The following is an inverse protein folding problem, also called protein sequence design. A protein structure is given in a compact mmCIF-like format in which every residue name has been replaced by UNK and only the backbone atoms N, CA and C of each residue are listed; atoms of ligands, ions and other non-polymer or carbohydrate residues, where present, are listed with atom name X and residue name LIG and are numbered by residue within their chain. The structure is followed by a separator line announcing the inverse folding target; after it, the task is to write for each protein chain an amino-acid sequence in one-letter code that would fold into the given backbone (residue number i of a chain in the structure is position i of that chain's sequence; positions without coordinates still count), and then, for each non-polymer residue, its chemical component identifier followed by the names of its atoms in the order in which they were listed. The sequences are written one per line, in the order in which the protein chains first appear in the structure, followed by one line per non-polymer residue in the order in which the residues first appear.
data_IF_179219517583
#
_entry.id   IF_179219517583
#
_cell.length_a   1.000
_cell.length_b   1.000
_cell.length_c   1.000
_cell.angle_alpha   90.00
_cell.angle_beta   90.00
_cell.angle_gamma   90.00
#
_symmetry.space_group_name_H-M   'P 1'
#
loop_
_entity.id
_entity.type
_entity.pdbx_description
1 polymer ?
#
# COMPACT_ATOMS: atom_id res chain seq x y z
N UNK A 1 2.78 -31.74 -46.05
CA UNK A 1 3.51 -31.55 -45.11
C UNK A 1 4.32 -30.58 -44.76
N UNK A 2 3.30 -29.48 -44.18
CA UNK A 2 3.81 -28.45 -44.09
C UNK A 2 2.40 -27.37 -43.77
N UNK A 3 1.77 -27.50 -42.37
CA UNK A 3 1.01 -26.78 -41.66
C UNK A 3 1.03 -26.91 -40.48
N UNK A 4 1.92 -27.05 -39.30
CA UNK A 4 1.84 -27.18 -38.04
C UNK A 4 2.82 -26.60 -37.24
N UNK A 5 3.10 -25.55 -37.47
CA UNK A 5 4.33 -24.34 -36.75
C UNK A 5 4.15 -23.27 -36.68
N UNK A 6 3.15 -22.84 -36.54
CA UNK A 6 2.34 -21.59 -36.27
C UNK A 6 1.50 -21.13 -34.82
N UNK A 7 1.35 -22.29 -34.12
CA UNK A 7 0.35 -21.80 -33.00
C UNK A 7 0.88 -22.13 -31.38
N UNK A 8 2.04 -21.63 -31.27
CA UNK A 8 2.60 -21.52 -29.90
C UNK A 8 3.09 -20.31 -29.57
N UNK A 9 2.92 -19.44 -30.26
CA UNK A 9 3.76 -17.73 -29.60
C UNK A 9 2.87 -16.88 -29.02
N UNK A 10 1.27 -16.75 -28.75
CA UNK A 10 0.41 -16.13 -28.65
C UNK A 10 0.16 -16.30 -27.14
N UNK A 11 0.94 -16.94 -26.26
CA UNK A 11 0.02 -16.88 -24.65
C UNK A 11 1.54 -16.03 -23.79
N UNK A 12 2.49 -15.53 -24.32
CA UNK A 12 3.24 -14.90 -23.06
C UNK A 12 3.08 -13.40 -23.29
N UNK A 13 2.36 -12.66 -23.62
CA UNK A 13 2.32 -11.42 -23.93
C UNK A 13 1.48 -10.61 -22.83
N UNK A 14 0.48 -11.09 -22.53
CA UNK A 14 -0.64 -10.57 -21.40
C UNK A 14 0.05 -9.92 -19.72
N UNK A 15 1.16 -10.49 -19.41
CA UNK A 15 1.20 -9.66 -18.31
C UNK A 15 2.34 -8.88 -18.15
N UNK A 16 2.86 -8.56 -19.24
CA UNK A 16 4.03 -7.61 -19.41
C UNK A 16 3.52 -6.03 -20.06
N UNK A 17 2.15 -6.39 -20.96
CA UNK A 17 1.73 -5.29 -21.38
C UNK A 17 0.53 -4.63 -20.30
N UNK A 18 0.27 -5.15 -19.38
CA UNK A 18 -0.37 -5.21 -18.17
C UNK A 18 0.27 -4.23 -17.13
N UNK A 19 1.58 -4.64 -16.84
CA UNK A 19 2.69 -4.12 -15.80
C UNK A 19 3.22 -2.78 -16.37
N UNK A 20 3.28 -2.63 -17.64
CA UNK A 20 4.22 -1.07 -18.62
C UNK A 20 3.28 -0.35 -18.69
N UNK A 21 1.60 -0.84 -18.16
CA UNK A 21 0.67 0.32 -18.88
C UNK A 21 0.40 0.41 -17.14
N UNK A 22 0.34 0.23 -16.45
CA UNK A 22 0.23 0.50 -14.36
C UNK A 22 1.87 1.26 -14.42
N UNK A 23 2.77 1.04 -14.71
CA UNK A 23 4.07 1.93 -14.58
C UNK A 23 3.66 3.39 -15.30
N UNK A 24 3.60 3.49 -16.52
CA UNK A 24 3.00 4.66 -17.47
C UNK A 24 2.08 5.55 -16.34
N UNK A 25 1.30 4.59 -16.16
CA UNK A 25 -0.50 5.66 -15.36
C UNK A 25 0.57 5.87 -13.67
N UNK A 26 1.56 5.18 -12.99
CA UNK A 26 1.56 5.84 -12.00
C UNK A 26 2.97 7.01 -12.25
N UNK A 27 3.52 6.92 -13.14
CA UNK A 27 4.39 8.16 -13.73
C UNK A 27 4.05 9.24 -14.54
N UNK A 28 2.68 9.19 -14.88
CA UNK A 28 1.78 10.57 -14.95
C UNK A 28 1.54 10.96 -13.65
N UNK A 29 1.06 10.11 -12.52
CA UNK A 29 0.65 10.78 -11.27
C UNK A 29 -0.93 10.76 -11.50
N UNK A 30 -1.21 11.46 -9.92
CA UNK A 30 -2.83 11.34 -9.47
C UNK A 30 -3.57 9.98 -9.18
N UNK A 31 -2.68 9.32 -8.66
CA UNK A 31 -3.12 8.08 -8.28
C UNK A 31 -2.76 7.97 -6.70
N UNK A 32 -4.04 7.30 -5.96
CA UNK A 32 -3.79 6.95 -4.87
C UNK A 32 -3.25 5.75 -4.70
N UNK A 33 -2.05 5.38 -4.06
CA UNK A 33 -1.22 4.19 -3.71
C UNK A 33 -1.47 3.62 -2.38
N UNK A 34 -2.27 3.04 -2.15
CA UNK A 34 -2.11 2.22 -0.73
C UNK A 34 -1.39 1.21 -0.64
N UNK A 35 -0.73 1.20 0.74
CA UNK A 35 0.50 -0.19 0.99
C UNK A 35 0.10 -0.36 2.18
N UNK A 36 -0.21 -2.16 2.84
CA UNK A 36 -0.50 -2.42 3.70
C UNK A 36 0.88 -2.62 3.98
N UNK A 37 0.89 -2.01 5.43
CA UNK A 37 2.78 -2.10 6.01
C UNK A 37 2.97 -3.37 5.91
N UNK A 38 4.76 -3.05 5.54
CA UNK A 38 5.64 -4.92 5.01
C UNK A 38 5.18 -5.60 6.21
N UNK A 39 5.99 -7.13 6.14
CA UNK A 39 5.58 -7.97 6.81
C UNK A 39 6.23 -8.03 8.22
N UNK A 40 5.36 -8.33 9.00
CA UNK A 40 5.24 -8.25 10.97
C UNK A 40 4.73 -9.57 11.15
N UNK A 41 5.34 -10.10 11.92
CA UNK A 41 5.09 -11.60 12.02
C UNK A 41 3.79 -11.41 12.76
N UNK A 42 2.91 -12.42 13.29
CA UNK A 42 2.15 -13.08 14.01
C UNK A 42 0.87 -11.89 13.61
N UNK A 43 -0.10 -12.13 14.47
CA UNK A 43 -1.61 -11.61 14.12
C UNK A 43 -2.11 -10.64 15.12
N UNK A 44 -2.76 -9.34 15.06
CA UNK A 44 -2.78 -8.65 16.27
C UNK A 44 -1.74 -7.82 17.07
N UNK A 45 -1.79 -7.04 17.71
CA UNK A 45 -0.75 -6.61 18.40
C UNK A 45 -1.08 -7.15 20.10
N UNK A 46 -0.30 -7.37 21.24
CA UNK A 46 -0.21 -7.72 22.78
C UNK A 46 -1.23 -6.61 23.02
N UNK A 47 -1.78 -7.46 24.09
CA UNK A 47 -3.29 -7.03 24.95
C UNK A 47 -3.11 -5.70 25.37
N UNK A 48 -1.82 -5.38 26.17
CA UNK A 48 -1.65 -4.02 26.33
C UNK A 48 -0.77 -3.33 26.12
N UNK A 49 -0.77 -3.32 24.46
CA UNK A 49 -0.12 -2.19 23.27
C UNK A 49 -0.35 -0.81 23.53
N UNK A 50 0.64 0.41 23.38
CA UNK A 50 0.14 1.28 23.20
C UNK A 50 0.90 1.87 21.88
N UNK A 51 0.28 2.88 20.73
CA UNK A 51 0.72 3.26 20.34
C UNK A 51 1.67 4.27 20.27
N UNK A 52 1.82 4.94 21.61
CA UNK A 52 2.88 5.74 21.42
C UNK A 52 4.36 5.26 21.84
N UNK A 53 4.58 3.68 21.96
CA UNK A 53 5.66 2.57 22.32
C UNK A 53 5.70 1.61 21.41
N UNK A 54 6.60 1.86 20.64
CA UNK A 54 6.73 0.51 19.35
C UNK A 54 7.45 -0.86 20.16
N UNK A 55 7.61 -0.57 21.28
CA UNK A 55 8.24 -2.03 21.85
C UNK A 55 7.33 -2.62 22.59
N UNK A 56 5.89 -2.56 22.94
CA UNK A 56 4.51 -2.86 23.11
C UNK A 56 4.04 -3.85 22.00
N UNK A 57 4.31 -3.31 20.58
CA UNK A 57 3.87 -3.58 19.72
C UNK A 57 4.25 -4.55 18.96
N UNK A 58 3.25 -5.37 17.75
CA UNK A 58 3.86 -6.13 16.57
C UNK A 58 4.57 -5.50 15.90
N UNK A 59 5.85 -5.57 15.72
CA UNK A 59 6.50 -4.50 14.78
C UNK A 59 7.22 -5.21 13.35
N UNK A 60 7.74 -4.80 12.54
CA UNK A 60 8.58 -5.72 11.31
C UNK A 60 9.88 -6.41 12.01
N UNK A 61 10.00 -7.31 11.40
CA UNK A 61 10.98 -8.12 11.64
C UNK A 61 12.01 -7.42 10.26
N UNK A 62 13.23 -8.68 10.25
CA UNK A 62 13.90 -8.28 8.95
C UNK A 62 13.70 -8.42 7.69
N UNK A 63 12.92 -9.31 7.49
CA UNK A 63 12.23 -9.57 5.87
C UNK A 63 11.45 -8.32 5.90
N UNK A 64 10.30 -7.64 6.80
CA UNK A 64 9.83 -6.71 6.71
C UNK A 64 10.32 -5.85 6.47
N UNK A 65 11.80 -5.48 7.28
CA UNK A 65 12.50 -4.29 6.86
C UNK A 65 12.76 -4.22 5.20
N UNK A 66 13.65 -5.35 4.80
CA UNK A 66 13.84 -6.25 3.27
C UNK A 66 13.14 -5.77 2.77
N UNK A 67 11.52 -6.08 2.79
CA UNK A 67 10.52 -5.79 1.81
C UNK A 67 10.49 -4.57 1.99
N UNK A 68 9.79 -3.69 2.79
CA UNK A 68 9.89 -2.70 2.83
C UNK A 68 11.04 -1.33 1.93
N UNK A 69 12.23 -1.69 1.97
CA UNK A 69 13.22 -1.54 0.85
C UNK A 69 13.00 -1.56 -0.38
N UNK A 70 12.68 -3.04 -0.66
CA UNK A 70 12.30 -3.36 -2.18
C UNK A 70 10.93 -2.71 -2.71
N UNK A 71 9.99 -2.14 -1.71
CA UNK A 71 8.96 -1.30 -1.99
C UNK A 71 9.64 -0.02 -2.75
N UNK A 72 10.62 0.90 -1.94
CA UNK A 72 11.00 1.73 -2.16
C UNK A 72 11.78 2.25 -3.32
N UNK A 73 12.67 0.93 -3.40
CA UNK A 73 13.30 0.68 -4.72
C UNK A 73 12.37 0.72 -5.65
N UNK A 74 11.13 -0.08 -5.90
CA UNK A 74 10.39 -0.16 -7.14
C UNK A 74 10.14 1.17 -7.25
N UNK A 75 9.01 2.80 -6.37
CA UNK A 75 9.37 3.03 -7.02
C UNK A 75 10.24 4.51 -7.61
N UNK A 76 11.48 4.21 -6.90
CA UNK A 76 13.04 4.92 -7.42
C UNK A 76 13.20 4.28 -8.71
N UNK A 77 13.46 3.29 -8.62
CA UNK A 77 13.12 2.33 -10.38
C UNK A 77 12.77 2.68 -11.73
N UNK A 78 11.22 2.89 -10.89
CA UNK A 78 10.00 3.35 -12.35
C UNK A 78 10.02 5.06 -11.84
N UNK A 79 10.98 5.79 -11.61
CA UNK A 79 10.91 7.07 -11.42
C UNK A 79 9.31 7.60 -11.02
N UNK A 80 8.81 6.96 -10.19
CA UNK A 80 7.44 7.62 -9.77
C UNK A 80 7.87 8.69 -9.01
N UNK A 81 6.60 9.83 -9.49
CA UNK A 81 6.52 10.79 -8.75
C UNK A 81 5.53 10.77 -7.66
N UNK A 82 5.86 10.90 -6.59
CA UNK A 82 5.38 11.58 -4.88
C UNK A 82 5.07 12.60 -4.73
N UNK A 83 3.69 13.17 -4.56
CA UNK A 83 3.52 14.05 -3.60
C UNK A 83 3.95 14.18 -2.16
N UNK A 84 3.16 13.12 -1.22
CA UNK A 84 3.44 13.02 0.17
C UNK A 84 3.20 11.06 0.41
N UNK A 85 3.26 11.34 1.25
CA UNK A 85 3.58 9.96 2.01
C UNK A 85 2.98 9.93 3.57
N UNK A 86 1.74 9.21 3.66
CA UNK A 86 1.17 9.39 4.87
C UNK A 86 1.03 8.09 5.72
N UNK A 87 1.16 7.66 6.51
CA UNK A 87 1.09 6.59 7.62
C UNK A 87 0.51 7.09 8.67
N UNK A 88 -0.07 5.41 8.91
CA UNK A 88 -1.00 4.98 10.14
C UNK A 88 0.35 5.43 11.01
N UNK A 89 -0.07 5.80 12.44
CA UNK A 89 0.79 5.68 13.51
C UNK A 89 1.58 4.49 13.88
N UNK A 90 0.88 3.52 13.86
CA UNK A 90 1.75 2.29 13.98
C UNK A 90 2.81 1.91 13.69
N UNK A 91 3.49 1.26 14.58
CA UNK A 91 5.35 0.95 13.95
C UNK A 91 5.58 0.50 13.10
N UNK A 92 4.86 -0.63 12.85
CA UNK A 92 4.99 -1.57 12.00
C UNK A 92 4.78 -0.44 10.22
N UNK A 93 3.72 0.26 10.72
CA UNK A 93 3.45 1.85 9.34
C UNK A 93 4.78 2.72 9.61
N UNK A 94 5.02 3.16 10.20
CA UNK A 94 6.49 4.03 10.49
C UNK A 94 7.84 3.62 9.86
N UNK A 95 7.76 2.49 10.25
CA UNK A 95 8.65 1.65 9.78
C UNK A 95 8.47 0.90 8.34
N UNK A 96 7.54 0.80 7.93
CA UNK A 96 7.40 0.81 6.51
C UNK A 96 7.62 1.92 5.22
N UNK A 97 7.16 3.22 6.12
CA UNK A 97 7.11 4.52 5.56
C UNK A 97 8.42 4.91 5.77
N UNK A 98 9.41 4.62 7.04
CA UNK A 98 10.78 5.06 6.70
C UNK A 98 11.96 3.89 5.89
N UNK A 99 11.67 2.90 5.77
CA UNK A 99 12.41 2.07 5.39
C UNK A 99 12.27 2.42 3.87
N UNK A 100 10.81 2.44 2.79
CA UNK A 100 10.42 2.76 1.90
C UNK A 100 10.88 4.15 1.77
N UNK A 101 10.52 4.98 1.78
CA UNK A 101 10.04 6.99 1.52
C UNK A 101 11.13 7.79 2.17
N UNK A 102 11.85 7.56 3.70
CA UNK A 102 12.32 8.31 4.02
C UNK A 102 11.69 8.98 4.96
N UNK A 103 11.31 9.98 4.40
CA UNK A 103 10.00 11.31 4.58
C UNK A 103 8.81 10.37 4.88
N UNK A 104 7.74 10.92 5.62
CA UNK A 104 6.23 10.91 5.95
C UNK A 104 5.72 11.50 6.71
N UNK A 105 4.57 11.38 6.87
CA UNK A 105 3.26 12.15 8.00
C UNK A 105 2.89 11.04 8.77
N UNK A 106 2.60 11.18 9.58
CA UNK A 106 1.12 10.30 10.66
C UNK A 106 0.09 10.47 10.42
N UNK A 107 -1.01 10.30 10.29
CA UNK A 107 -2.38 10.42 9.97
C UNK A 107 -3.33 9.58 10.84
N UNK A 108 -3.89 9.69 11.79
CA UNK A 108 -4.71 9.12 12.81
C UNK A 108 -5.78 8.35 11.88
N UNK A 109 -6.33 8.96 10.83
CA UNK A 109 -7.35 8.39 9.48
C UNK A 109 -6.57 6.59 9.35
N UNK A 110 -5.64 6.63 9.44
CA UNK A 110 -5.09 5.31 9.01
C UNK A 110 -4.58 4.25 9.75
N UNK A 111 -4.96 4.59 11.02
CA UNK A 111 -5.11 3.60 11.79
C UNK A 111 -5.69 2.62 11.80
N UNK A 112 -5.33 1.18 12.66
CA UNK A 112 -5.73 0.15 12.65
C UNK A 112 -6.83 0.06 13.06
N UNK A 113 -8.45 -0.35 12.58
CA UNK A 113 -9.75 -0.57 13.59
C UNK A 113 -9.74 -1.94 13.62
N UNK A 114 -8.68 -2.89 13.92
CA UNK A 114 -8.97 -4.45 14.21
C UNK A 114 -9.44 -4.49 15.37
N UNK A 115 -8.36 -3.81 16.64
CA UNK A 115 -8.99 -4.02 17.83
C UNK A 115 -10.12 -3.85 17.96
N UNK A 116 -11.08 -4.41 18.70
CA UNK A 116 -12.29 -3.77 19.93
C UNK A 116 -12.25 -2.57 20.07
N UNK A 117 -11.06 -1.92 21.02
CA UNK A 117 -11.08 -0.72 21.44
C UNK A 117 -11.04 0.13 20.60
N UNK A 118 -10.30 0.18 18.76
CA UNK A 118 -10.79 1.35 18.26
C UNK A 118 -11.68 0.90 16.98
N UNK A 119 -12.74 0.11 17.05
CA UNK A 119 -14.08 -0.40 16.41
C UNK A 119 -14.91 1.15 15.76
N UNK A 120 -14.63 1.82 17.41
CA UNK A 120 -15.52 2.61 17.24
C UNK A 120 -15.17 3.83 15.97
N UNK A 121 -13.56 3.90 16.12
CA UNK A 121 -13.45 5.09 14.92
C UNK A 121 -13.56 5.07 13.26
N UNK A 122 -14.02 3.66 13.40
CA UNK A 122 -13.66 3.33 11.99
C UNK A 122 -14.91 4.31 11.03
N UNK A 123 -15.71 4.57 11.13
CA UNK A 123 -16.73 5.22 10.06
C UNK A 123 -15.86 7.16 10.03
N UNK A 124 -15.41 7.16 11.14
CA UNK A 124 -14.51 9.03 11.49
C UNK A 124 -13.66 8.71 10.87
N UNK A 125 -12.71 7.36 10.68
CA UNK A 125 -11.38 7.60 9.98
C UNK A 125 -11.40 7.41 8.27
N UNK A 126 -13.04 6.40 7.68
CA UNK A 126 -12.99 6.18 6.51
C UNK A 126 -13.46 8.03 6.12
N UNK A 127 -14.09 8.27 6.58
CA UNK A 127 -14.61 9.58 5.73
C UNK A 127 -13.78 10.78 6.17
N UNK A 128 -13.07 10.81 7.03
CA UNK A 128 -11.56 11.87 6.97
C UNK A 128 -10.70 11.60 5.82
N UNK A 129 -10.49 10.17 5.42
CA UNK A 129 -9.27 9.99 4.40
C UNK A 129 -10.26 10.02 2.80
N UNK A 130 -11.75 9.84 2.53
CA UNK A 130 -12.17 10.14 1.62
C UNK A 130 -12.80 11.68 1.64
N UNK A 131 -12.47 12.71 2.58
CA UNK A 131 -12.63 14.06 2.31
C UNK A 131 -10.59 14.37 2.04
N UNK A 132 -10.12 13.62 2.81
CA UNK A 132 -8.57 13.98 2.23
C UNK A 132 -8.24 14.20 0.77
N UNK A 133 -8.94 12.92 0.36
CA UNK A 133 -8.40 12.82 -1.17
C UNK A 133 -9.10 13.23 -2.06
N UNK A 134 -10.44 13.61 -1.65
CA UNK A 134 -11.56 14.41 -2.12
C UNK A 134 -10.98 16.04 -2.66
N UNK A 135 -10.04 16.93 -1.21
CA UNK A 135 -9.35 17.85 -1.15
C UNK A 135 -8.17 18.06 -1.85
N UNK A 136 -7.53 16.91 -2.04
CA UNK A 136 -5.99 16.63 -2.77
C UNK A 136 -5.86 16.93 -4.17
N UNK A 137 -4.94 17.83 -4.70
CA UNK A 137 -4.88 18.25 -5.84
C UNK A 137 -4.21 17.69 -6.85
N UNK A 138 -3.76 16.34 -6.75
CA UNK A 138 -3.69 14.87 -7.65
C UNK A 138 -3.23 15.27 -9.15
N UNK A 139 -2.02 16.08 -8.45
CA UNK A 139 -0.97 16.54 -9.97
C UNK A 139 0.09 14.92 -9.52
N UNK A 140 0.87 14.68 -9.05
CA UNK A 140 1.81 13.76 -8.20
C UNK A 140 0.64 12.96 -7.21
N UNK A 141 1.47 11.43 -7.12
CA UNK A 141 1.32 10.29 -6.36
C UNK A 141 1.10 10.51 -4.97
N UNK A 142 -0.21 10.03 -4.36
CA UNK A 142 -0.34 9.92 -2.72
C UNK A 142 0.11 8.51 -2.13
N UNK A 143 1.04 8.73 -1.49
CA UNK A 143 0.83 6.98 -0.94
C UNK A 143 -0.02 7.29 0.78
N UNK A 144 -0.81 6.04 0.91
CA UNK A 144 -1.15 5.67 2.09
C UNK A 144 -0.87 4.53 2.65
N UNK A 145 0.31 4.09 3.65
CA UNK A 145 0.57 3.02 4.52
C UNK A 145 -0.09 3.05 5.42
N UNK A 146 -1.18 1.41 5.74
CA UNK A 146 -1.83 1.30 6.29
C UNK A 146 -1.94 -0.03 6.61
N UNK A 147 -3.09 -0.62 7.26
CA UNK A 147 -3.75 -1.70 7.61
C UNK A 147 -4.62 -2.21 6.79
N UNK A 148 -4.45 -3.89 6.59
CA UNK A 148 -5.51 -4.53 5.66
C UNK A 148 -6.89 -4.38 6.02
N UNK A 149 -7.14 -3.92 7.23
CA UNK A 149 -9.16 -3.14 7.43
C UNK A 149 -8.85 -2.02 7.14
N UNK A 150 -8.56 -1.21 6.83
CA UNK A 150 -8.48 0.10 6.10
C UNK A 150 -8.61 0.05 4.56
N UNK A 151 -7.77 -0.98 4.30
CA UNK A 151 -8.04 -1.35 2.40
C UNK A 151 -9.18 -1.92 2.10
N UNK A 152 -9.37 -3.00 2.93
CA UNK A 152 -10.84 -3.67 2.85
C UNK A 152 -11.92 -2.74 3.23
N UNK A 153 -12.00 -1.63 4.07
CA UNK A 153 -13.04 -1.16 4.40
C UNK A 153 -13.26 -0.32 3.13
N UNK A 154 -12.41 0.47 2.59
CA UNK A 154 -12.47 1.29 1.55
C UNK A 154 -12.50 0.61 -0.27
N UNK A 155 -11.84 -0.68 -0.12
CA UNK A 155 -11.35 -1.03 -1.68
C UNK A 155 -12.52 -2.50 -1.77
N UNK A 156 -12.84 -2.95 -0.58
CA UNK A 156 -13.54 -4.26 -0.28
C UNK A 156 -12.87 -5.47 -0.96
N UNK A 157 -11.72 -5.31 -0.95
CA UNK A 157 -10.22 -6.32 -1.24
C UNK A 157 -9.73 -6.96 0.19
N UNK A 158 -9.10 -8.03 0.08
CA UNK A 158 -7.53 -8.41 0.78
C UNK A 158 -6.82 -7.91 0.07
N UNK A 159 -5.60 -7.46 1.57
CA UNK A 159 -4.22 -6.82 0.90
C UNK A 159 -3.71 -8.43 1.62
N UNK A 160 -2.13 -8.92 1.39
CA UNK A 160 -1.09 -9.24 1.61
C UNK A 160 -0.29 -8.03 2.11
N UNK A 161 1.43 -8.58 3.10
CA UNK A 161 1.82 -7.56 3.53
C UNK A 161 2.60 -7.26 2.64
N UNK A 162 3.43 -5.88 2.59
CA UNK A 162 3.79 -4.71 1.28
C UNK A 162 2.82 -5.22 0.37
N UNK A 163 1.64 -5.37 0.10
CA UNK A 163 0.97 -5.27 -0.85
C UNK A 163 1.02 -3.69 -1.65
N UNK A 164 0.75 -3.67 -2.77
CA UNK A 164 0.65 -1.85 -3.54
C UNK A 164 -0.08 -2.51 -4.09
N UNK A 165 -1.57 -1.18 -3.97
CA UNK A 165 -2.91 -1.24 -4.39
C UNK A 165 -3.32 0.03 -4.96
N UNK A 166 -2.96 0.42 -6.40
CA UNK A 166 -3.17 1.39 -6.79
C UNK A 166 -4.73 1.83 -7.04
N UNK A 167 -5.65 2.95 -6.92
CA UNK A 167 -6.86 3.60 -7.54
C UNK A 167 -6.36 4.99 -7.71
N UNK A 168 -7.61 4.98 -8.80
CA UNK A 168 -7.59 6.49 -9.39
C UNK A 168 -8.54 7.17 -7.50
N UNK A 169 -9.26 8.84 -7.95
CA UNK A 169 -9.75 9.06 -7.02
C UNK A 169 -11.00 9.18 -6.51
N UNK A 170 -11.67 8.13 -7.30
CA UNK A 170 -12.62 7.40 -7.06
C UNK A 170 -13.05 6.09 -5.89
N UNK A 171 -11.41 5.74 -6.06
CA UNK A 171 -11.25 4.50 -5.53
C UNK A 171 -11.64 3.34 -6.27
N UNK A 172 -11.52 3.25 -7.37
CA UNK A 172 -11.52 2.64 -8.49
C UNK A 172 -10.04 1.78 -8.77
N UNK A 173 -9.96 0.00 -8.59
CA UNK A 173 -8.79 -0.22 -8.31
C UNK A 173 -8.06 -0.36 -10.11
N UNK A 174 -7.12 0.20 -10.11
CA UNK A 174 -6.32 0.64 -11.73
C UNK A 174 -5.26 -0.74 -11.56
N UNK A 175 -4.98 -1.20 -10.07
CA UNK A 175 -3.89 -2.62 -10.61
C UNK A 175 -3.56 -2.81 -8.86
N UNK A 176 -2.84 -3.65 -8.62
CA UNK A 176 -2.40 -4.35 -7.04
C UNK A 176 -0.70 -4.74 -7.96
N UNK A 177 0.22 -4.51 -6.88
CA UNK A 177 1.45 -5.53 -6.92
C UNK A 177 1.71 -5.97 -5.46
N UNK A 178 2.17 -7.67 -5.72
CA UNK A 178 2.88 -7.75 -4.94
C UNK A 178 3.81 -8.18 -4.87
N UNK A 179 4.55 -7.75 -3.76
CA UNK A 179 5.99 -7.79 -3.51
C UNK A 179 6.09 -9.31 -2.93
N UNK A 180 6.21 -10.63 -3.74
CA UNK A 180 6.74 -11.58 -2.96
C UNK A 180 7.77 -11.27 -2.32
N UNK A 181 7.63 -11.89 -1.02
CA UNK A 181 9.34 -11.62 -0.67
C UNK A 181 10.02 -13.18 -1.01
#
# INVERSE_FOLDING_TARGET
KLLFLILIIAFYSGKSFSNYSLINQLQEGGKIIMIRHAYAPGTGDPDKFSIKDCSTQRNLNDNGISQAKQIGNFFIKNKIPIDQVLSSEWCRCKDTAFFAFNKFKTISSLNSFYDIRFQKNKDKQINELKNLIKNWNGQKNIILITHYVVIRELLSISSVSGEIVITDKRFNILGRIKNSL
#
